data_IF_649402605887
#
_entry.id   IF_649402605887
#
_cell.length_a   1.000
_cell.length_b   1.000
_cell.length_c   1.000
_cell.angle_alpha   90.00
_cell.angle_beta   90.00
_cell.angle_gamma   90.00
#
_symmetry.space_group_name_H-M   'P 1'
#
loop_
_entity.id
_entity.type
_entity.pdbx_description
1 polymer ?
#
# COMPACT_ATOMS: atom_id res chain seq x y z
N UNK A 1 4.12 -26.24 -34.16
CA UNK A 1 3.15 -26.25 -32.55
C UNK A 1 4.24 -24.89 -31.70
N UNK A 2 3.82 -24.05 -32.45
CA UNK A 2 4.23 -22.55 -31.26
C UNK A 2 4.23 -23.02 -29.19
N UNK A 3 5.28 -23.45 -29.15
CA UNK A 3 5.80 -23.97 -27.37
C UNK A 3 5.51 -22.14 -26.93
N UNK A 4 4.54 -21.94 -26.39
CA UNK A 4 3.93 -19.98 -25.90
C UNK A 4 4.51 -20.62 -24.46
N UNK A 5 5.94 -20.12 -24.02
CA UNK A 5 6.59 -19.93 -22.77
C UNK A 5 5.67 -19.48 -21.65
N UNK A 6 5.10 -19.75 -20.67
CA UNK A 6 4.56 -19.24 -19.70
C UNK A 6 4.76 -18.02 -19.68
N UNK A 7 4.15 -16.78 -20.01
CA UNK A 7 4.30 -15.40 -19.76
C UNK A 7 4.67 -15.26 -18.21
N UNK A 8 6.02 -14.96 -17.87
CA UNK A 8 5.97 -15.00 -16.58
C UNK A 8 5.63 -13.68 -15.96
N UNK A 9 5.04 -13.07 -15.04
CA UNK A 9 4.83 -11.97 -14.78
C UNK A 9 6.38 -11.14 -14.46
N UNK A 10 5.96 -9.83 -15.28
CA UNK A 10 6.91 -9.10 -15.29
C UNK A 10 7.12 -8.31 -14.19
N UNK A 11 8.45 -7.69 -13.62
CA UNK A 11 9.16 -7.17 -12.75
C UNK A 11 8.04 -6.14 -12.09
N UNK A 12 7.20 -5.23 -12.92
CA UNK A 12 6.29 -4.28 -12.75
C UNK A 12 4.75 -4.65 -12.46
N UNK A 13 4.44 -5.96 -12.42
CA UNK A 13 3.37 -6.36 -11.82
C UNK A 13 3.36 -7.16 -11.12
N UNK A 14 4.51 -7.75 -10.78
CA UNK A 14 5.21 -7.79 -9.00
C UNK A 14 5.03 -7.04 -8.08
N UNK A 15 6.03 -5.62 -8.21
CA UNK A 15 5.89 -4.59 -7.59
C UNK A 15 4.45 -3.99 -7.47
N UNK A 16 3.75 -4.05 -8.55
CA UNK A 16 2.31 -3.41 -8.45
C UNK A 16 1.48 -4.18 -7.81
N UNK A 17 0.96 -5.34 -7.66
CA UNK A 17 0.60 -6.31 -6.58
C UNK A 17 1.02 -6.59 -5.28
N UNK A 18 2.04 -6.73 -5.50
CA UNK A 18 3.06 -6.62 -4.06
C UNK A 18 2.81 -5.27 -3.20
N UNK A 19 2.60 -4.33 -3.91
CA UNK A 19 2.48 -2.99 -2.83
C UNK A 19 0.75 -2.93 -2.96
N UNK A 20 -0.14 -3.41 -3.61
CA UNK A 20 -1.43 -3.59 -3.26
C UNK A 20 -1.46 -4.27 -2.12
N UNK A 21 -1.05 -5.23 -2.23
CA UNK A 21 -1.27 -6.24 -1.24
C UNK A 21 -0.51 -5.46 0.21
N UNK A 22 0.36 -5.19 0.18
CA UNK A 22 0.92 -4.82 1.48
C UNK A 22 -0.38 -3.50 2.32
N UNK A 23 -1.00 -2.53 0.95
CA UNK A 23 -1.33 -0.89 1.64
C UNK A 23 -2.81 -1.60 1.99
N UNK A 24 -2.92 -2.90 1.55
CA UNK A 24 -4.43 -3.35 2.05
C UNK A 24 -4.40 -3.69 3.56
N UNK A 25 -3.28 -5.13 3.56
CA UNK A 25 -2.80 -5.53 4.82
C UNK A 25 -2.43 -4.04 5.57
N UNK A 26 -1.80 -3.27 5.24
CA UNK A 26 -1.73 -2.23 6.43
C UNK A 26 -3.03 -1.40 6.83
N UNK A 27 -4.00 -0.63 6.08
CA UNK A 27 -5.15 -0.56 5.85
C UNK A 27 -6.31 -1.16 6.85
N UNK A 28 -6.29 -2.65 6.31
CA UNK A 28 -6.53 -3.76 7.40
C UNK A 28 -6.16 -3.87 8.52
N UNK A 29 -4.83 -3.42 9.30
CA UNK A 29 -4.55 -4.03 10.34
C UNK A 29 -4.57 -2.73 11.38
N UNK A 30 -4.61 -1.55 10.78
CA UNK A 30 -4.51 -0.15 11.26
C UNK A 30 -6.60 -0.07 11.79
N UNK A 31 -7.35 -0.58 10.96
CA UNK A 31 -8.93 -0.19 11.02
C UNK A 31 -8.81 -1.56 12.14
N UNK A 32 -8.78 -2.41 12.00
CA UNK A 32 -8.93 -3.57 12.77
C UNK A 32 -8.34 -3.25 14.55
N UNK A 33 -7.42 -2.76 14.72
CA UNK A 33 -6.86 -2.27 15.88
C UNK A 33 -7.80 -1.21 16.02
N UNK A 34 -8.26 0.17 15.52
CA UNK A 34 -9.31 1.18 16.16
C UNK A 34 -10.40 0.66 15.95
N UNK A 35 -11.00 -0.54 15.05
CA UNK A 35 -12.63 -1.15 15.68
C UNK A 35 -12.64 -1.90 16.85
N UNK A 36 -11.69 -2.93 16.79
CA UNK A 36 -11.63 -3.42 18.18
C UNK A 36 -12.37 -2.84 19.99
N UNK A 37 -11.80 -1.46 19.48
CA UNK A 37 -12.00 -0.38 20.44
C UNK A 37 -13.19 0.09 20.15
N UNK A 38 -14.66 -0.16 18.58
CA UNK A 38 -15.31 0.45 18.91
C UNK A 38 -16.37 -0.89 18.63
N UNK A 39 -16.84 -1.32 18.75
CA UNK A 39 -18.35 -2.52 18.97
C UNK A 39 -19.29 -1.36 18.60
N UNK A 40 -20.20 -2.19 17.82
CA UNK A 40 -21.82 -2.00 17.55
C UNK A 40 -22.54 -1.13 16.38
N UNK A 41 -21.52 -0.68 15.70
CA UNK A 41 -21.93 -0.06 14.67
C UNK A 41 -22.59 -0.88 13.14
N UNK A 42 -23.89 -0.96 12.76
CA UNK A 42 -24.35 -1.66 11.23
C UNK A 42 -23.57 -0.61 9.99
N UNK A 43 -23.03 -1.59 9.06
CA UNK A 43 -22.52 -0.75 8.08
C UNK A 43 -20.97 -0.77 8.28
N UNK A 44 -20.09 -0.80 9.21
CA UNK A 44 -19.01 -1.11 9.21
C UNK A 44 -18.13 -1.67 8.49
N UNK A 45 -18.18 -3.25 7.99
CA UNK A 45 -17.47 -4.12 7.66
C UNK A 45 -17.53 -3.27 5.94
N UNK A 46 -18.85 -2.72 5.51
CA UNK A 46 -18.54 -2.24 4.10
C UNK A 46 -17.82 -1.38 4.03
N UNK A 47 -17.78 -0.13 5.05
CA UNK A 47 -16.98 0.81 5.04
C UNK A 47 -15.27 0.48 5.24
N UNK A 48 -15.06 -0.70 5.71
CA UNK A 48 -13.39 -1.44 5.99
C UNK A 48 -12.94 -1.86 4.88
N UNK A 49 -14.04 -2.59 3.83
CA UNK A 49 -13.70 -3.37 2.75
C UNK A 49 -13.46 -2.15 1.46
N UNK A 50 -14.26 -0.95 1.53
CA UNK A 50 -13.96 0.05 0.93
C UNK A 50 -12.69 0.44 0.96
N UNK A 51 -12.18 0.67 2.19
CA UNK A 51 -10.80 1.68 2.99
C UNK A 51 -9.84 0.54 2.21
N UNK A 52 -9.66 -0.94 2.72
CA UNK A 52 -8.65 -1.50 2.07
C UNK A 52 -8.89 -1.88 0.63
N UNK A 53 -10.14 -1.96 -0.01
CA UNK A 53 -10.12 -1.71 -1.85
C UNK A 53 -9.04 -0.44 -2.19
N UNK A 54 -9.30 0.75 -1.43
CA UNK A 54 -9.14 1.96 -2.34
C UNK A 54 -7.40 2.39 -1.83
N UNK A 55 -6.98 1.95 -0.52
CA UNK A 55 -5.76 1.52 -0.09
C UNK A 55 -5.20 0.64 -1.02
N UNK A 56 -5.68 -0.63 -1.27
CA UNK A 56 -5.16 -1.82 -2.40
C UNK A 56 -4.95 -1.24 -3.88
N UNK A 57 -5.72 -0.17 -4.17
CA UNK A 57 -5.51 0.11 -5.46
C UNK A 57 -4.47 1.50 -5.90
N UNK A 58 -4.52 2.41 -4.45
CA UNK A 58 -3.53 3.44 -4.29
C UNK A 58 -1.93 2.47 -4.26
N UNK A 59 -2.21 1.28 -3.68
CA UNK A 59 -0.67 0.96 -3.82
C UNK A 59 -0.35 0.04 -5.04
N UNK A 60 -1.44 -0.66 -6.19
CA UNK A 60 -1.28 -0.28 -7.33
C UNK A 60 -0.67 0.35 -8.15
N UNK A 61 -1.65 1.53 -8.16
CA UNK A 61 -0.66 2.30 -9.24
C UNK A 61 0.29 3.22 -8.10
N UNK A 62 0.71 3.27 -7.13
CA UNK A 62 2.29 3.46 -6.66
C UNK A 62 3.14 2.42 -6.90
N UNK A 63 3.04 1.21 -6.64
CA UNK A 63 3.82 0.26 -7.05
C UNK A 63 4.18 -0.06 -8.61
N UNK A 64 3.35 0.30 -9.70
CA UNK A 64 3.42 0.62 -10.54
C UNK A 64 4.39 1.47 -11.42
N UNK A 65 4.30 2.56 -10.82
CA UNK A 65 4.96 3.61 -10.74
C UNK A 65 6.30 3.51 -10.24
N UNK A 66 6.57 3.14 -9.30
CA UNK A 66 7.79 2.96 -8.62
C UNK A 66 8.81 1.63 -8.78
N UNK A 67 8.49 1.06 -9.87
CA UNK A 67 8.56 -0.52 -9.92
C UNK A 67 10.28 -0.59 -10.65
N UNK A 68 10.70 0.45 -10.89
CA UNK A 68 11.81 0.83 -11.89
C UNK A 68 12.88 0.67 -10.67
N UNK A 69 12.56 1.15 -9.38
CA UNK A 69 13.59 1.18 -8.16
C UNK A 69 13.24 -0.33 -7.27
N UNK A 70 12.85 -1.52 -7.96
CA UNK A 70 12.77 -2.52 -7.29
C UNK A 70 13.70 -3.50 -8.27
N UNK A 71 14.39 -4.78 -8.03
CA UNK A 71 15.17 -5.83 -8.66
C UNK A 71 16.54 -5.40 -9.44
N UNK A 72 16.64 -3.86 -8.99
CA UNK A 72 18.27 -3.47 -9.57
C UNK A 72 19.08 -4.54 -8.94
N UNK A 73 20.47 -4.73 -10.15
CA UNK A 73 21.33 -6.06 -9.49
C UNK A 73 22.33 -5.27 -8.30
N UNK A 74 22.87 -5.83 -7.98
CA UNK A 74 23.82 -4.52 -7.53
C UNK A 74 23.69 -4.24 -5.74
N UNK A 75 24.69 -3.82 -4.87
CA UNK A 75 24.57 -3.46 -3.48
C UNK A 75 23.46 -2.10 -3.75
N UNK A 76 23.44 -1.57 -4.63
CA UNK A 76 23.10 -0.21 -4.54
C UNK A 76 21.09 -0.24 -4.77
N UNK A 77 21.11 -1.52 -5.28
CA UNK A 77 19.69 -1.99 -5.72
C UNK A 77 19.16 -2.10 -4.15
N UNK A 78 19.63 -2.31 -3.36
CA UNK A 78 18.69 -2.22 -1.60
C UNK A 78 18.26 -1.04 -1.36
N UNK A 79 19.47 -0.24 -0.88
CA UNK A 79 18.88 1.34 -0.58
C UNK A 79 17.99 2.31 -1.67
N UNK A 80 17.89 1.35 -3.07
CA UNK A 80 16.60 2.44 -4.06
C UNK A 80 15.49 1.46 -3.89
N UNK A 81 15.56 0.19 -3.24
CA UNK A 81 14.38 -0.55 -2.99
C UNK A 81 13.62 -0.43 -1.62
N UNK A 82 14.35 -0.01 -0.64
CA UNK A 82 13.99 0.60 0.28
C UNK A 82 13.30 2.30 0.35
N UNK A 83 13.95 2.90 -0.31
CA UNK A 83 13.37 4.41 -0.83
C UNK A 83 12.18 4.09 -1.62
N UNK A 84 12.12 3.53 -2.72
CA UNK A 84 11.33 2.79 -3.35
C UNK A 84 9.78 2.74 -2.38
N UNK A 85 10.37 1.37 -1.60
CA UNK A 85 8.84 1.19 -0.69
C UNK A 85 8.39 2.52 0.08
N UNK A 86 9.33 3.45 0.78
CA UNK A 86 8.68 3.99 1.43
C UNK A 86 7.86 5.36 0.80
N UNK A 87 8.47 5.62 -0.33
CA UNK A 87 7.65 6.30 -1.53
C UNK A 87 6.14 5.69 -1.89
N UNK A 88 6.44 4.51 -2.33
CA UNK A 88 5.36 3.69 -2.62
C UNK A 88 4.45 3.35 -1.62
N UNK A 89 4.32 3.12 -0.05
CA UNK A 89 3.68 3.35 0.78
C UNK A 89 2.70 4.63 0.84
N UNK A 90 3.43 5.81 1.30
CA UNK A 90 3.18 7.26 1.10
C UNK A 90 2.18 7.27 0.47
N UNK A 91 2.82 6.78 -0.93
CA UNK A 91 1.72 7.40 -2.04
C UNK A 91 0.18 6.48 -2.43
N UNK A 92 0.62 4.85 -1.67
CA UNK A 92 -0.33 4.86 -1.83
C UNK A 92 -1.40 4.48 -0.80
N UNK A 93 -0.88 5.42 0.36
CA UNK A 93 -2.04 6.06 1.38
C UNK A 93 -2.50 7.24 1.21
N UNK A 94 -1.73 7.80 0.43
CA UNK A 94 -2.30 9.23 0.04
C UNK A 94 -3.52 9.03 -0.85
N UNK A 95 -3.36 8.12 -2.09
CA UNK A 95 -4.15 7.51 -3.30
C UNK A 95 -5.02 6.48 -2.93
N UNK A 96 -5.18 6.23 -1.57
CA UNK A 96 -6.07 5.39 -1.23
C UNK A 96 -7.20 6.76 -0.43
N UNK A 97 -6.29 7.36 0.51
CA UNK A 97 -7.11 8.36 1.11
C UNK A 97 -7.92 9.05 0.41
N UNK A 98 -7.34 9.63 -0.74
CA UNK A 98 -8.31 10.46 -1.66
C UNK A 98 -9.58 9.83 -1.92
N UNK A 99 -9.60 8.66 -2.54
CA UNK A 99 -10.20 7.75 -3.48
C UNK A 99 -11.50 7.42 -2.17
N UNK A 100 -11.06 6.95 -0.89
CA UNK A 100 -11.97 6.40 -0.04
C UNK A 100 -12.91 8.33 0.39
N UNK A 101 -11.81 9.42 0.20
CA UNK A 101 -12.87 10.61 0.70
C UNK A 101 -13.74 11.14 -0.45
N UNK A 102 -13.63 11.18 -1.54
CA UNK A 102 -14.50 11.55 -2.43
C UNK A 102 -15.53 11.33 -2.24
N UNK A 103 -16.61 10.19 -1.84
CA UNK A 103 -18.01 10.22 -1.42
C UNK A 103 -18.47 11.34 -0.44
N UNK A 104 -17.73 11.39 0.40
CA UNK A 104 -17.44 12.70 1.64
C UNK A 104 -17.47 13.79 1.38
N UNK A 105 -16.30 14.58 0.26
CA UNK A 105 -16.31 15.61 -0.51
C UNK A 105 -17.58 16.37 -1.55
N UNK A 106 -17.65 15.15 -2.28
CA UNK A 106 -19.40 14.99 -2.85
C UNK A 106 -20.48 15.40 -2.02
N UNK A 107 -20.92 15.14 -1.06
CA UNK A 107 -21.53 14.97 0.14
C UNK A 107 -21.89 16.46 1.03
N UNK A 108 -20.68 16.92 0.15
CA UNK A 108 -20.90 18.52 1.16
C UNK A 108 -19.74 18.55 2.35
N UNK A 109 -19.02 16.98 2.55
CA UNK A 109 -17.78 17.21 3.37
C UNK A 109 -16.76 18.86 3.92
N UNK A 110 -16.81 18.91 5.78
CA UNK A 110 -15.91 19.72 5.45
C UNK A 110 -13.83 19.03 4.87
N UNK A 111 -13.96 20.22 4.51
CA UNK A 111 -12.65 19.98 3.52
C UNK A 111 -11.57 19.81 4.29
N UNK A 112 -11.32 20.72 5.47
CA UNK A 112 -10.40 21.16 6.10
C UNK A 112 -10.28 19.40 7.24
N UNK A 113 -11.81 19.26 7.17
CA UNK A 113 -11.58 17.22 7.91
C UNK A 113 -11.10 16.22 6.97
N UNK A 114 -11.66 16.50 5.81
CA UNK A 114 -10.95 15.89 4.85
C UNK A 114 -9.18 15.80 4.53
N UNK A 115 -8.65 17.20 4.33
CA UNK A 115 -7.41 17.37 4.89
C UNK A 115 -6.80 16.66 5.47
N UNK A 116 -6.99 16.45 6.77
CA UNK A 116 -7.02 16.02 7.72
C UNK A 116 -6.09 14.39 7.31
N UNK A 117 -8.09 14.00 7.48
CA UNK A 117 -7.94 12.29 7.17
C UNK A 117 -7.17 11.79 5.88
N UNK A 118 -6.91 12.96 5.47
CA UNK A 118 -5.72 12.39 3.84
C UNK A 118 -4.08 12.70 4.30
N UNK A 119 -4.00 13.33 5.13
CA UNK A 119 -2.48 13.25 5.79
C UNK A 119 -2.40 11.96 7.03
N UNK A 120 -3.62 12.07 7.81
CA UNK A 120 -3.24 10.82 8.26
C UNK A 120 -2.72 9.26 7.58
N UNK A 121 -4.17 9.27 6.57
CA UNK A 121 -3.90 8.16 5.56
C UNK A 121 -2.40 7.88 4.86
N UNK A 122 -1.75 8.71 4.48
CA UNK A 122 -0.32 8.96 4.02
C UNK A 122 0.65 8.87 4.51
N UNK A 123 0.48 9.28 6.07
CA UNK A 123 1.49 8.43 7.20
C UNK A 123 1.14 7.52 7.65
N UNK A 124 -0.09 6.88 7.71
CA UNK A 124 -0.55 5.78 8.54
C UNK A 124 0.66 4.53 8.48
N UNK A 125 1.44 4.16 7.60
CA UNK A 125 2.38 3.20 7.54
C UNK A 125 3.48 3.89 8.55
N UNK A 126 4.18 4.66 8.58
CA UNK A 126 5.32 5.27 9.64
C UNK A 126 4.61 5.21 10.31
N UNK A 127 3.60 5.50 10.99
CA UNK A 127 3.17 5.36 12.18
C UNK A 127 2.61 4.33 12.79
N UNK A 128 2.27 3.38 12.13
CA UNK A 128 1.69 2.07 12.55
C UNK A 128 2.94 1.37 13.04
N UNK A 129 4.48 1.57 12.03
CA UNK A 129 5.76 0.94 12.31
C UNK A 129 6.33 1.52 13.74
N UNK A 130 5.98 2.79 14.07
CA UNK A 130 5.92 3.75 15.16
C UNK A 130 5.44 2.72 16.43
N UNK A 131 4.02 3.03 15.93
CA UNK A 131 3.51 2.32 17.16
C UNK A 131 3.50 0.93 17.51
N UNK A 132 3.82 -0.22 16.61
CA UNK A 132 4.29 -1.57 16.75
C UNK A 132 5.35 -2.25 15.83
N UNK A 133 6.66 -1.73 16.33
CA UNK A 133 8.13 -2.53 15.44
C UNK A 133 7.79 -3.48 14.59
N UNK A 134 7.17 -4.74 14.80
CA UNK A 134 6.88 -6.06 14.34
C UNK A 134 6.40 -5.25 12.70
N UNK A 135 4.99 -4.40 13.10
CA UNK A 135 5.27 -3.77 11.57
C UNK A 135 6.17 -3.57 10.46
N UNK A 136 7.03 -2.99 11.25
CA UNK A 136 8.03 -2.32 10.53
C UNK A 136 9.18 -3.77 9.84
N UNK A 137 9.22 -4.48 10.86
CA UNK A 137 9.93 -5.92 10.38
C UNK A 137 8.85 -6.65 9.24
N UNK A 138 7.94 -6.55 9.60
CA UNK A 138 6.71 -7.21 8.14
C UNK A 138 7.17 -6.58 7.12
N UNK A 139 6.95 -5.06 7.32
CA UNK A 139 6.83 -4.33 5.75
C UNK A 139 8.45 -4.75 5.28
N UNK A 140 9.35 -4.11 5.89
CA UNK A 140 10.96 -4.68 5.64
C UNK A 140 10.96 -5.87 4.94
N UNK A 141 10.27 -7.37 5.08
CA UNK A 141 10.58 -8.33 4.55
C UNK A 141 9.76 -8.22 3.55
N UNK A 142 8.61 -7.53 3.75
CA UNK A 142 7.80 -7.59 2.41
C UNK A 142 8.37 -7.14 0.94
N UNK A 143 9.08 -5.61 1.48
CA UNK A 143 10.06 -4.91 0.66
C UNK A 143 11.53 -5.77 -0.07
N UNK A 144 11.79 -6.73 1.21
CA UNK A 144 13.25 -7.56 0.42
C UNK A 144 12.63 -8.72 -0.28
N UNK A 145 11.79 -8.99 -0.33
CA UNK A 145 10.84 -9.85 -0.82
C UNK A 145 10.65 -9.30 -2.38
N UNK A 146 9.43 -8.13 -2.20
CA UNK A 146 9.48 -7.62 -3.26
C UNK A 146 10.56 -7.22 -4.05
N UNK A 147 11.58 -6.91 -3.89
CA UNK A 147 12.83 -6.69 -4.14
C UNK A 147 14.02 -7.97 -4.96
N UNK A 148 13.39 -9.00 -4.26
CA UNK A 148 14.18 -10.22 -4.42
C UNK A 148 13.14 -10.72 -6.00
N UNK A 149 12.68 -10.68 -5.94
CA UNK A 149 10.79 -11.13 -6.61
C UNK A 149 11.41 -10.35 -8.04
N UNK A 150 10.84 -8.95 -8.04
CA UNK A 150 11.17 -7.87 -9.10
C UNK A 150 12.67 -8.42 -9.69
N UNK A 151 13.68 -8.74 -9.22
CA UNK A 151 15.35 -8.79 -9.37
C UNK A 151 14.99 -10.62 -10.40
N UNK A 152 14.38 -11.52 -9.67
CA UNK A 152 14.43 -12.71 -10.82
C UNK A 152 13.81 -12.45 -12.04
N UNK A 153 12.23 -11.56 -12.06
CA UNK A 153 11.80 -10.95 -13.02
C UNK A 153 12.48 -10.15 -14.08
N UNK A 154 13.89 -10.05 -13.81
CA UNK A 154 14.70 -9.06 -15.02
C UNK A 154 15.77 -9.46 -15.60
#
# INVERSE_FOLDING_TARGET
MDETEPAGWTARAIVAAGMASVAALFAFLFLYGDRQAATGSTGVWLFVGEVILFHGVGGLVAGAALAGLFGRRGTAGWPLAAFGGVLATLLAGLIGGVLSGVPTLLSGGSPVTEAIRLGAATVVTPLAVAAAPLLGAVWAVAMAALHLLARAAR
#
